data_IF_598873123980
#
_entry.id   IF_598873123980
#
_cell.length_a   1.000
_cell.length_b   1.000
_cell.length_c   1.000
_cell.angle_alpha   90.00
_cell.angle_beta   90.00
_cell.angle_gamma   90.00
#
_symmetry.space_group_name_H-M   'P 1'
#
loop_
_entity.id
_entity.type
_entity.pdbx_description
1 polymer ?
#
# COMPACT_ATOMS: atom_id res chain seq x y z
N UNK A 1 34.45 -2.14 59.09
CA UNK A 1 36.07 -3.09 59.36
C UNK A 1 35.89 -3.65 57.90
N UNK A 2 37.36 -3.35 58.05
CA UNK A 2 38.51 -3.72 57.07
C UNK A 2 38.33 -4.34 55.45
N UNK A 3 38.34 -3.91 54.67
CA UNK A 3 40.05 -3.90 53.97
C UNK A 3 40.18 -4.78 52.80
N UNK A 4 40.17 -4.39 51.53
CA UNK A 4 41.80 -4.73 51.32
C UNK A 4 41.80 -5.94 51.14
N UNK A 5 42.66 -6.09 49.57
CA UNK A 5 43.83 -5.68 48.90
C UNK A 5 43.78 -6.81 47.13
N UNK A 6 44.33 -6.77 46.39
CA UNK A 6 45.38 -6.17 45.66
C UNK A 6 45.95 -7.08 44.05
N UNK A 7 45.88 -6.39 43.79
CA UNK A 7 47.16 -6.17 42.43
C UNK A 7 47.18 -7.72 41.84
N UNK A 8 47.66 -7.24 40.62
CA UNK A 8 48.81 -7.79 39.41
C UNK A 8 48.55 -9.11 38.85
N UNK A 9 48.62 -8.88 37.10
CA UNK A 9 49.56 -8.48 36.54
C UNK A 9 49.51 -8.80 35.11
N UNK A 10 50.44 -8.26 34.63
CA UNK A 10 51.11 -8.31 33.46
C UNK A 10 49.99 -9.45 32.21
N UNK A 11 50.14 -9.45 31.09
CA UNK A 11 50.73 -8.62 30.30
C UNK A 11 50.60 -8.42 28.85
N UNK A 12 50.82 -7.48 28.46
CA UNK A 12 50.87 -7.24 26.38
C UNK A 12 51.65 -8.05 25.97
N UNK A 13 51.94 -8.48 24.42
CA UNK A 13 51.08 -7.73 23.49
C UNK A 13 50.83 -9.40 22.74
N UNK A 14 49.94 -9.22 21.89
CA UNK A 14 49.68 -9.73 20.51
C UNK A 14 49.29 -9.09 19.74
N UNK A 15 50.16 -8.01 18.87
CA UNK A 15 49.68 -7.09 17.66
C UNK A 15 49.24 -7.92 16.32
N UNK A 16 49.10 -7.51 15.88
CA UNK A 16 48.60 -7.64 14.08
C UNK A 16 48.27 -9.32 13.67
N UNK A 17 46.95 -8.78 12.84
CA UNK A 17 46.85 -9.20 12.02
C UNK A 17 45.00 -9.58 11.64
N UNK A 18 44.44 -8.60 11.75
CA UNK A 18 42.85 -8.71 10.99
C UNK A 18 42.48 -7.60 10.74
N UNK A 19 43.34 -6.97 9.27
CA UNK A 19 43.00 -5.76 8.71
C UNK A 19 43.17 -6.09 7.23
N UNK A 20 41.94 -6.37 6.94
CA UNK A 20 41.98 -6.21 4.95
C UNK A 20 40.67 -7.43 4.55
N UNK A 21 39.68 -7.62 5.39
CA UNK A 21 38.61 -8.62 4.80
C UNK A 21 37.41 -7.85 4.81
N UNK A 22 36.99 -6.65 5.12
CA UNK A 22 36.03 -5.98 5.67
C UNK A 22 35.86 -4.77 4.56
N UNK A 23 36.01 -4.74 3.70
CA UNK A 23 35.66 -3.90 2.43
C UNK A 23 35.24 -4.08 1.48
N UNK A 24 34.41 -5.01 1.20
CA UNK A 24 33.87 -5.33 0.13
C UNK A 24 32.20 -5.64 -0.10
N UNK A 25 31.42 -5.89 1.40
CA UNK A 25 30.21 -6.73 1.59
C UNK A 25 29.19 -5.61 1.82
N UNK A 26 29.32 -3.91 1.83
CA UNK A 26 28.31 -3.45 2.11
C UNK A 26 27.66 -2.71 0.56
N UNK A 27 28.37 -2.97 -0.67
CA UNK A 27 27.59 -2.76 -1.95
C UNK A 27 26.80 -3.93 -2.51
N UNK A 28 27.04 -5.17 -2.22
CA UNK A 28 25.78 -6.01 -2.85
C UNK A 28 24.58 -5.67 -2.46
N UNK A 29 24.59 -5.51 -0.82
CA UNK A 29 23.49 -5.39 -0.42
C UNK A 29 21.97 -4.22 -0.41
N UNK A 30 23.00 -2.83 -1.37
CA UNK A 30 22.16 -1.74 -1.72
C UNK A 30 21.55 -1.82 -2.80
N UNK A 31 22.19 -2.51 -3.70
CA UNK A 31 21.57 -2.65 -5.35
C UNK A 31 20.28 -3.94 -5.19
N UNK A 32 20.21 -4.69 -3.85
CA UNK A 32 19.40 -5.89 -3.68
C UNK A 32 17.76 -5.14 -3.42
N UNK A 33 18.40 -3.94 -2.17
CA UNK A 33 17.05 -3.29 -1.30
C UNK A 33 16.60 -2.46 -2.31
N UNK A 34 17.23 -2.02 -3.58
CA UNK A 34 16.78 -0.40 -4.33
C UNK A 34 16.23 -1.39 -5.32
N UNK A 35 16.15 -2.70 -5.44
CA UNK A 35 15.22 -3.08 -6.63
C UNK A 35 14.28 -3.91 -5.83
N UNK A 36 14.32 -4.16 -5.08
CA UNK A 36 12.83 -4.42 -3.97
C UNK A 36 11.90 -3.49 -3.72
N UNK A 37 12.82 -2.22 -3.55
CA UNK A 37 11.58 -0.85 -3.35
C UNK A 37 11.18 -0.57 -4.52
N UNK A 38 12.02 -0.26 -5.78
CA UNK A 38 11.38 -0.14 -7.17
C UNK A 38 10.27 -1.27 -7.81
N UNK A 39 10.50 -2.58 -7.53
CA UNK A 39 9.23 -3.77 -7.46
C UNK A 39 8.00 -3.21 -6.65
N UNK A 40 8.49 -2.89 -5.69
CA UNK A 40 7.51 -2.97 -4.42
C UNK A 40 6.37 -1.16 -5.13
N UNK A 41 7.28 -0.41 -5.52
CA UNK A 41 6.49 0.96 -5.80
C UNK A 41 5.48 0.32 -7.08
N UNK A 42 6.57 -0.36 -8.15
CA UNK A 42 5.31 -0.24 -9.45
C UNK A 42 4.47 -1.08 -9.26
N UNK A 43 4.30 -2.44 -7.91
CA UNK A 43 3.13 -3.41 -7.56
C UNK A 43 2.35 -2.31 -7.11
N UNK A 44 2.29 -1.24 -5.97
CA UNK A 44 1.54 -0.37 -5.79
C UNK A 44 0.84 0.58 -6.64
N UNK A 45 1.35 1.34 -7.75
CA UNK A 45 1.47 1.79 -8.63
C UNK A 45 0.15 1.22 -9.57
N UNK A 46 0.33 -0.20 -10.26
CA UNK A 46 -0.47 -0.88 -11.08
C UNK A 46 -1.56 -1.07 -10.60
N UNK A 47 -1.69 -1.49 -8.73
CA UNK A 47 -2.89 -1.36 -7.79
C UNK A 47 -3.45 -0.08 -7.85
N UNK A 48 -2.97 0.62 -7.72
CA UNK A 48 -3.67 1.90 -7.41
C UNK A 48 -4.60 2.61 -9.00
N UNK A 49 -3.82 2.38 -9.96
CA UNK A 49 -4.24 2.51 -11.24
C UNK A 49 -6.02 1.29 -11.71
N UNK A 50 -5.19 0.17 -11.28
CA UNK A 50 -6.56 -0.96 -11.35
C UNK A 50 -7.63 -0.54 -10.55
N UNK A 51 -7.65 -0.26 -9.36
CA UNK A 51 -8.22 0.53 -8.35
C UNK A 51 -9.22 1.68 -9.14
N UNK A 52 -8.62 3.14 -9.68
CA UNK A 52 -8.74 4.44 -9.87
C UNK A 52 -9.67 3.45 -11.43
N UNK A 53 -9.41 2.67 -12.05
CA UNK A 53 -9.94 2.57 -13.27
C UNK A 53 -11.55 1.58 -13.27
N UNK A 54 -11.26 0.90 -11.94
CA UNK A 54 -12.84 0.15 -11.36
C UNK A 54 -13.72 1.19 -10.81
N UNK A 55 -13.11 1.90 -10.39
CA UNK A 55 -14.95 3.17 -9.55
C UNK A 55 -14.80 3.91 -10.72
N UNK A 56 -14.16 4.40 -11.59
CA UNK A 56 -14.36 5.28 -12.63
C UNK A 56 -15.64 4.59 -14.10
N UNK A 57 -15.31 3.51 -13.70
CA UNK A 57 -16.32 2.82 -15.05
C UNK A 57 -17.63 2.11 -14.13
N UNK A 58 -17.30 1.81 -12.60
CA UNK A 58 -18.30 1.64 -12.21
C UNK A 58 -19.48 3.27 -11.86
N UNK A 59 -19.33 4.29 -11.86
CA UNK A 59 -19.87 5.65 -12.07
C UNK A 59 -20.27 5.63 -13.61
N UNK A 60 -19.25 5.40 -14.75
CA UNK A 60 -19.54 5.44 -16.00
C UNK A 60 -20.64 4.82 -16.32
N UNK A 61 -20.72 3.24 -15.67
CA UNK A 61 -21.69 2.53 -15.67
C UNK A 61 -23.41 3.11 -14.96
N UNK A 62 -23.01 3.35 -14.05
CA UNK A 62 -24.32 3.86 -13.08
C UNK A 62 -24.94 4.58 -13.80
N UNK A 63 -24.36 5.97 -14.77
CA UNK A 63 -24.37 7.21 -15.82
C UNK A 63 -25.38 6.60 -16.92
N UNK A 64 -25.31 4.81 -17.00
CA UNK A 64 -25.86 4.50 -18.18
C UNK A 64 -27.17 3.20 -17.53
N UNK A 65 -27.43 3.45 -16.07
CA UNK A 65 -27.91 3.13 -15.62
C UNK A 65 -28.12 1.27 -15.25
N UNK A 66 -26.63 0.72 -16.10
CA UNK A 66 -26.27 -0.66 -15.85
C UNK A 66 -25.91 -1.11 -14.40
N UNK A 67 -27.02 -1.56 -14.04
CA UNK A 67 -26.73 -2.21 -12.29
C UNK A 67 -25.89 -3.31 -12.19
N UNK A 68 -25.94 -3.79 -13.39
CA UNK A 68 -24.67 -5.46 -13.10
C UNK A 68 -23.46 -5.38 -13.33
N UNK A 69 -22.95 -4.46 -14.32
CA UNK A 69 -21.72 -3.68 -14.55
C UNK A 69 -21.46 -2.64 -13.13
N UNK A 70 -22.20 -2.03 -12.32
CA UNK A 70 -21.28 -1.04 -11.29
C UNK A 70 -21.13 -2.33 -9.96
N UNK A 71 -22.12 -3.23 -10.17
CA UNK A 71 -21.65 -4.52 -8.83
C UNK A 71 -20.59 -5.02 -9.40
N UNK A 72 -20.13 -5.26 -10.81
CA UNK A 72 -19.08 -6.02 -10.78
C UNK A 72 -17.88 -4.98 -11.01
N UNK A 73 -18.07 -3.98 -11.21
CA UNK A 73 -16.79 -2.96 -10.84
C UNK A 73 -16.64 -2.64 -9.35
N UNK A 74 -17.66 -2.76 -8.68
CA UNK A 74 -17.36 -2.61 -7.27
C UNK A 74 -16.38 -3.79 -6.60
N UNK A 75 -16.90 -4.72 -7.15
CA UNK A 75 -16.19 -6.44 -6.43
C UNK A 75 -15.13 -6.56 -6.94
N UNK A 76 -14.50 -5.43 -8.07
CA UNK A 76 -12.87 -5.53 -8.66
C UNK A 76 -12.29 -4.50 -7.88
N UNK A 77 -12.63 -3.09 -7.84
CA UNK A 77 -12.72 -1.99 -6.66
C UNK A 77 -12.46 -2.69 -5.50
N UNK A 78 -12.83 -3.57 -4.49
CA UNK A 78 -12.68 -3.89 -3.31
C UNK A 78 -11.52 -4.94 -3.43
N UNK A 79 -11.23 -5.61 -4.86
CA UNK A 79 -9.92 -6.29 -4.34
C UNK A 79 -8.73 -5.75 -4.39
N UNK A 80 -8.84 -4.43 -5.46
CA UNK A 80 -7.40 -3.62 -5.29
C UNK A 80 -7.34 -3.01 -3.94
N UNK A 81 -8.46 -2.27 -3.77
CA UNK A 81 -8.33 -2.08 -2.42
C UNK A 81 -8.03 -2.94 -1.10
N UNK A 82 -8.06 -4.03 -0.94
CA UNK A 82 -7.87 -4.95 -0.05
C UNK A 82 -6.13 -5.07 -0.41
N UNK A 83 -6.19 -5.28 -1.76
CA UNK A 83 -4.50 -5.69 -2.06
C UNK A 83 -3.22 -4.37 -1.62
N UNK A 84 -4.06 -2.76 -1.41
CA UNK A 84 -3.51 -1.44 -1.61
C UNK A 84 -3.42 -1.71 -0.42
N UNK A 85 -4.59 -2.20 1.05
CA UNK A 85 -3.87 -2.12 2.29
C UNK A 85 -2.83 -3.72 2.69
N UNK A 86 -2.83 -4.74 2.48
CA UNK A 86 -1.63 -5.51 2.58
C UNK A 86 -0.28 -5.10 2.05
N UNK A 87 -0.29 -3.97 0.83
CA UNK A 87 1.04 -3.32 0.51
C UNK A 87 1.66 -2.69 1.54
N UNK A 88 1.02 -1.95 1.66
CA UNK A 88 1.55 -0.67 2.81
C UNK A 88 1.95 -1.01 3.67
N UNK A 89 3.31 -0.14 3.92
CA UNK A 89 4.17 -0.76 4.99
C UNK A 89 3.89 -0.26 6.41
N UNK A 90 4.16 -0.37 7.74
CA UNK A 90 4.02 0.02 8.78
C UNK A 90 4.79 1.58 8.46
N UNK A 91 5.70 1.52 8.30
CA UNK A 91 6.76 3.26 7.46
C UNK A 91 5.94 3.85 6.95
N UNK A 92 4.72 3.60 6.36
CA UNK A 92 4.23 4.63 4.92
C UNK A 92 3.57 5.93 6.49
N UNK A 93 4.25 7.24 5.88
CA UNK A 93 3.39 8.15 6.49
C UNK A 93 2.14 8.68 6.65
N UNK A 94 1.40 8.16 5.86
CA UNK A 94 -0.27 8.94 5.27
C UNK A 94 -0.59 7.38 5.66
N UNK A 95 -0.27 5.82 6.03
CA UNK A 95 -0.61 4.49 6.09
C UNK A 95 -2.15 4.57 6.50
N UNK A 96 -2.41 5.25 8.08
CA UNK A 96 -3.70 5.31 8.71
C UNK A 96 -4.71 5.69 7.43
N UNK A 97 -4.33 6.97 7.45
CA UNK A 97 -5.14 8.15 6.48
C UNK A 97 -5.81 6.80 5.24
N UNK A 98 -4.61 6.71 4.63
CA UNK A 98 -5.03 5.82 3.49
C UNK A 98 -5.44 4.76 3.76
N UNK A 99 -5.28 3.94 4.48
CA UNK A 99 -5.94 2.68 5.04
C UNK A 99 -7.64 2.85 5.12
N UNK A 100 -7.53 4.03 5.91
CA UNK A 100 -8.75 4.76 6.51
C UNK A 100 -9.89 4.68 5.14
N UNK A 101 -9.04 5.65 4.29
CA UNK A 101 -10.21 5.96 2.90
C UNK A 101 -10.11 4.31 1.90
N UNK A 102 -9.16 3.53 1.61
CA UNK A 102 -9.33 2.02 1.46
C UNK A 102 -10.46 1.42 1.76
N UNK A 103 -10.58 1.58 3.31
CA UNK A 103 -11.63 0.60 4.35
C UNK A 103 -13.05 1.78 3.18
N UNK A 104 -13.15 2.83 3.19
CA UNK A 104 -14.21 3.55 2.74
C UNK A 104 -14.89 2.74 1.28
N UNK A 105 -14.00 2.76 -0.10
CA UNK A 105 -14.00 2.38 -0.94
C UNK A 105 -14.64 0.52 -0.65
N UNK A 106 -14.50 0.24 -0.06
CA UNK A 106 -14.84 -1.37 0.41
C UNK A 106 -16.05 -1.43 1.02
N UNK A 107 -16.12 -0.25 2.15
CA UNK A 107 -17.54 -0.20 2.56
C UNK A 107 -18.59 0.41 1.73
N UNK A 108 -18.84 1.56 1.08
CA UNK A 108 -19.64 2.26 -0.25
C UNK A 108 -19.33 0.43 -1.30
N UNK A 109 -18.65 0.03 -1.33
CA UNK A 109 -19.08 -1.24 -2.70
C UNK A 109 -19.69 -2.24 -2.14
N UNK A 110 -19.47 -3.08 -0.51
CA UNK A 110 -20.40 -3.55 -0.01
C UNK A 110 -21.46 -3.61 -0.19
N UNK A 111 -22.04 -1.83 -0.06
CA UNK A 111 -23.03 -1.18 0.03
C UNK A 111 -24.01 -1.47 -1.14
N UNK A 112 -23.13 -1.19 -2.61
CA UNK A 112 -23.76 -1.75 -3.84
C UNK A 112 -24.45 -2.73 -3.77
N UNK A 113 -23.03 -3.96 -3.32
CA UNK A 113 -23.78 -4.98 -3.43
C UNK A 113 -25.01 -5.63 -2.52
N UNK A 114 -25.34 -5.10 -1.32
CA UNK A 114 -26.22 -5.10 -0.31
C UNK A 114 -28.11 -4.71 -1.39
N UNK A 115 -27.29 -3.50 -1.98
CA UNK A 115 -28.81 -3.25 -2.67
C UNK A 115 -28.84 -4.32 -3.82
N UNK A 116 -27.81 -4.53 -4.14
CA UNK A 116 -28.04 -5.23 -5.12
C UNK A 116 -28.61 -5.32 -6.75
N UNK A 117 -29.01 -6.25 -7.64
CA UNK A 117 -29.28 -5.80 -9.09
C UNK A 117 -30.58 -5.70 -9.47
N UNK A 118 -31.30 -5.85 -8.47
CA UNK A 118 -33.18 -5.69 -8.84
C UNK A 118 -33.16 -4.00 -8.27
N UNK A 119 -32.19 -3.36 -7.75
CA UNK A 119 -32.69 -1.97 -7.31
C UNK A 119 -32.23 -0.87 -8.74
N UNK A 120 -33.04 -0.06 -8.12
CA UNK A 120 -33.04 0.94 -9.47
C UNK A 120 -31.54 1.14 -9.51
N UNK A 121 -30.63 1.87 -10.79
CA UNK A 121 -29.64 1.78 -10.64
C UNK A 121 -29.36 3.53 -10.16
N UNK A 122 -29.82 4.17 -10.09
CA UNK A 122 -29.99 5.59 -9.76
C UNK A 122 -29.64 5.40 -8.38
N UNK A 123 -30.14 3.92 -7.10
CA UNK A 123 -29.88 3.83 -5.69
C UNK A 123 -28.33 3.24 -5.58
N UNK A 124 -27.82 2.55 -6.83
CA UNK A 124 -26.56 2.66 -6.33
C UNK A 124 -25.55 3.25 -7.09
N UNK A 125 -25.66 4.39 -7.66
CA UNK A 125 -25.23 5.43 -8.26
C UNK A 125 -24.48 6.65 -6.93
N UNK A 126 -25.08 6.92 -6.01
CA UNK A 126 -24.57 7.57 -4.66
C UNK A 126 -23.46 6.54 -4.28
N UNK A 127 -23.66 5.59 -3.59
CA UNK A 127 -22.64 4.75 -2.81
C UNK A 127 -21.58 4.65 -4.05
N UNK A 128 -21.82 4.45 -5.40
CA UNK A 128 -20.72 4.17 -6.20
C UNK A 128 -19.68 5.53 -6.49
N UNK A 129 -20.59 6.78 -6.17
CA UNK A 129 -20.17 7.93 -6.22
C UNK A 129 -19.12 7.48 -5.09
N UNK A 130 -19.32 7.83 -3.70
CA UNK A 130 -18.35 7.54 -2.62
C UNK A 130 -17.51 6.85 -2.71
N UNK A 131 -17.76 5.68 -3.24
CA UNK A 131 -16.45 5.03 -3.12
C UNK A 131 -15.56 5.30 -4.10
N UNK A 132 -15.64 6.26 -5.17
CA UNK A 132 -14.64 7.06 -6.45
C UNK A 132 -14.35 7.88 -5.51
N UNK A 133 -14.64 8.91 -4.52
CA UNK A 133 -14.41 9.92 -4.09
C UNK A 133 -13.59 9.37 -3.36
N UNK A 134 -13.65 8.31 -2.25
CA UNK A 134 -13.06 7.38 -1.26
C UNK A 134 -10.93 6.88 -2.15
N UNK A 135 -11.74 6.38 -3.04
CA UNK A 135 -10.05 5.91 -3.80
C UNK A 135 -9.43 6.82 -4.08
N UNK A 136 -10.09 8.46 -4.86
CA UNK A 136 -9.03 9.02 -5.32
C UNK A 136 -8.15 9.93 -3.99
N UNK A 137 -8.90 9.79 -2.88
CA UNK A 137 -8.30 10.33 -2.30
C UNK A 137 -6.85 9.48 -1.40
N UNK A 138 -7.46 8.20 -1.31
CA UNK A 138 -6.08 7.24 -0.95
C UNK A 138 -4.93 7.20 -1.71
N UNK A 139 -5.79 7.32 -3.21
CA UNK A 139 -4.32 7.73 -4.31
C UNK A 139 -3.84 8.42 -3.96
N UNK A 140 -4.17 10.01 -3.94
CA UNK A 140 -3.82 11.55 -3.41
C UNK A 140 -2.39 11.38 -2.35
N UNK A 141 -3.45 10.33 -1.07
CA UNK A 141 -2.26 10.08 0.59
C UNK A 141 -1.38 8.95 -0.12
N UNK A 142 -1.53 8.15 -1.27
CA UNK A 142 -0.31 7.44 -1.51
C UNK A 142 0.63 7.77 -2.32
N UNK A 143 0.36 9.29 -2.84
CA UNK A 143 1.28 10.19 -3.68
C UNK A 143 1.20 9.28 -5.13
N UNK A 144 0.66 8.28 -5.38
CA UNK A 144 0.74 7.45 -6.55
C UNK A 144 -0.19 8.58 -7.45
N UNK A 145 0.60 8.55 -8.86
CA UNK A 145 0.05 9.29 -10.02
C UNK A 145 -1.00 8.31 -10.91
N UNK A 146 -1.76 8.92 -11.27
CA UNK A 146 -2.86 8.92 -12.72
C UNK A 146 -0.92 8.65 -13.81
N UNK A 147 -1.30 7.27 -14.45
CA UNK A 147 -0.75 7.31 -15.43
C UNK A 147 -1.50 7.21 -16.55
N UNK A 148 -2.02 8.35 -17.25
CA UNK A 148 -2.43 8.46 -18.60
C UNK A 148 -1.20 7.76 -19.86
N UNK A 149 -2.27 6.23 -19.73
CA UNK A 149 -1.67 5.95 -20.86
C UNK A 149 -2.78 6.41 -22.10
N UNK A 150 -2.21 7.00 -22.64
CA UNK A 150 -2.62 7.40 -24.11
C UNK A 150 -2.46 6.85 -25.18
#
# INVERSE_FOLDING_TARGET
MRLVQIMRGMSIPALMLIGLATLWFPFVLDENMARAAEASSASLQEQGDGLMKNVEEMVAHGGMGDAKAIIHHCGEATRFAEKLIKQLSASDLHRADATTSLNEVIRQCNRVSDIGIHADPGQLLNPATKARAAAQQSIKLLGLSRTNKS
#
